data_IF_500170410442
#
_entry.id   IF_500170410442
#
_cell.length_a   1.000
_cell.length_b   1.000
_cell.length_c   1.000
_cell.angle_alpha   90.00
_cell.angle_beta   90.00
_cell.angle_gamma   90.00
#
_symmetry.space_group_name_H-M   'P 1'
#
loop_
_entity.id
_entity.type
_entity.pdbx_description
1 polymer ?
#
# COMPACT_ATOMS: atom_id res chain seq x y z
N UNK A 1 11.02 -4.18 29.09
CA UNK A 1 9.55 -4.75 28.96
C UNK A 1 8.92 -5.71 30.09
N UNK A 2 9.62 -6.77 30.70
CA UNK A 2 8.93 -7.45 31.68
C UNK A 2 7.94 -7.16 32.66
N UNK A 3 7.38 -6.28 32.77
CA UNK A 3 6.60 -5.69 33.98
C UNK A 3 5.49 -4.89 33.72
N UNK A 4 5.51 -4.64 31.99
CA UNK A 4 3.96 -4.68 31.58
C UNK A 4 3.38 -5.43 31.06
N UNK A 5 2.99 -7.05 31.59
CA UNK A 5 2.53 -7.91 31.43
C UNK A 5 0.80 -7.55 31.90
N UNK A 6 0.59 -6.92 32.65
CA UNK A 6 -0.96 -6.30 33.39
C UNK A 6 -1.66 -5.69 32.05
N UNK A 7 -2.90 -5.73 31.97
CA UNK A 7 -3.93 -5.48 30.93
C UNK A 7 -3.92 -3.83 31.03
N UNK A 8 -3.53 -3.15 31.91
CA UNK A 8 -3.50 -1.79 32.60
C UNK A 8 -1.77 -1.47 31.71
N UNK A 9 -0.71 -2.05 31.28
CA UNK A 9 0.68 -1.54 31.02
C UNK A 9 0.06 -1.82 29.72
N UNK A 10 -0.26 -3.21 28.77
CA UNK A 10 -0.45 -3.03 27.57
C UNK A 10 -1.26 -1.56 26.55
N UNK A 11 -2.36 -1.32 27.05
CA UNK A 11 -3.12 -0.81 26.74
C UNK A 11 -2.53 0.91 27.02
N UNK A 12 -2.25 1.02 28.29
CA UNK A 12 -1.36 2.67 28.58
C UNK A 12 -0.06 2.75 27.40
N UNK A 13 1.06 1.62 26.70
CA UNK A 13 1.96 1.84 26.00
C UNK A 13 1.16 2.03 23.97
N UNK A 14 0.27 1.29 23.76
CA UNK A 14 -0.43 1.63 22.66
C UNK A 14 -1.54 2.44 22.59
N UNK A 15 -1.92 3.28 23.38
CA UNK A 15 -2.80 4.39 24.12
C UNK A 15 -1.47 5.65 23.37
N UNK A 16 -0.39 5.51 24.34
CA UNK A 16 0.58 6.28 24.67
C UNK A 16 1.62 6.61 23.00
N UNK A 17 1.67 5.57 22.06
CA UNK A 17 2.32 5.30 20.75
C UNK A 17 0.77 6.19 19.96
N UNK A 18 -0.36 5.92 20.25
CA UNK A 18 -1.37 6.57 19.18
C UNK A 18 -2.09 8.03 19.39
N UNK A 19 -1.60 8.41 20.16
CA UNK A 19 -1.92 9.82 21.32
C UNK A 19 -0.41 10.58 20.44
N UNK A 20 0.58 9.92 20.46
CA UNK A 20 1.99 10.37 19.48
C UNK A 20 1.85 10.51 18.33
N UNK A 21 0.99 9.54 18.21
CA UNK A 21 0.55 9.68 16.05
C UNK A 21 1.67 8.96 15.61
N UNK A 22 2.01 7.89 16.59
CA UNK A 22 3.30 7.30 16.02
C UNK A 22 3.12 5.79 16.28
N UNK A 23 1.75 4.72 16.24
CA UNK A 23 1.29 3.43 16.24
C UNK A 23 2.45 2.31 15.28
N UNK A 24 2.62 2.94 14.51
CA UNK A 24 3.85 2.33 14.38
C UNK A 24 5.12 1.50 15.24
N UNK A 25 5.19 2.48 15.98
CA UNK A 25 6.38 2.24 17.48
C UNK A 25 6.01 1.22 17.86
N UNK A 26 4.70 0.49 18.28
CA UNK A 26 3.85 0.00 18.99
C UNK A 26 4.29 -1.69 17.86
N UNK A 27 3.76 -1.63 16.65
CA UNK A 27 4.20 -2.76 16.38
C UNK A 27 5.93 -2.98 16.10
N UNK A 28 6.56 -2.20 15.97
CA UNK A 28 7.77 -2.16 16.14
C UNK A 28 8.75 -3.02 17.63
N UNK A 29 7.94 -2.50 18.52
CA UNK A 29 8.09 -2.53 19.95
C UNK A 29 7.70 -4.05 20.20
N UNK A 30 6.57 -4.44 19.67
CA UNK A 30 6.18 -5.51 19.61
C UNK A 30 6.91 -6.58 19.07
N UNK A 31 7.21 -6.36 17.42
CA UNK A 31 8.51 -7.04 16.77
C UNK A 31 9.56 -7.57 17.40
N UNK A 32 10.35 -6.39 17.97
CA UNK A 32 11.22 -6.75 19.08
C UNK A 32 11.27 -7.56 20.26
N UNK A 33 9.88 -7.13 20.81
CA UNK A 33 9.56 -8.29 21.91
C UNK A 33 9.49 -9.35 21.45
N UNK A 34 8.69 -9.93 20.53
CA UNK A 34 8.79 -11.28 20.12
C UNK A 34 10.04 -11.81 19.76
N UNK A 35 10.75 -11.02 19.10
CA UNK A 35 12.43 -11.41 18.28
C UNK A 35 13.34 -11.76 19.59
N UNK A 36 13.38 -11.12 20.62
CA UNK A 36 13.83 -11.30 22.26
C UNK A 36 13.35 -12.46 22.90
N UNK A 37 12.16 -12.92 22.74
CA UNK A 37 11.92 -14.16 23.46
C UNK A 37 12.47 -15.55 22.51
N UNK A 38 12.86 -15.57 21.33
CA UNK A 38 13.47 -16.27 20.69
C UNK A 38 14.78 -16.23 20.99
N UNK A 39 15.71 -15.09 20.90
CA UNK A 39 17.06 -15.23 21.36
C UNK A 39 17.14 -15.33 22.86
N UNK A 40 16.51 -15.01 23.89
CA UNK A 40 16.56 -15.72 25.53
C UNK A 40 16.50 -17.04 25.16
N UNK A 41 16.94 -17.98 25.98
CA UNK A 41 16.82 -19.42 26.25
C UNK A 41 15.89 -19.76 27.10
N UNK A 42 14.77 -19.47 27.10
CA UNK A 42 13.58 -19.31 27.51
C UNK A 42 13.14 -21.29 27.17
N UNK A 43 12.80 -21.75 28.75
CA UNK A 43 12.08 -23.10 28.33
C UNK A 43 10.98 -22.76 27.70
N UNK A 44 10.35 -23.76 27.30
CA UNK A 44 9.48 -24.09 26.28
C UNK A 44 7.66 -23.48 26.80
N UNK A 45 7.37 -24.24 28.60
CA UNK A 45 6.46 -23.41 28.92
C UNK A 45 6.40 -22.29 28.96
N UNK A 46 7.10 -21.28 28.95
CA UNK A 46 7.64 -19.73 29.15
C UNK A 46 6.77 -19.32 27.64
N UNK A 47 8.10 -19.78 27.04
CA UNK A 47 8.39 -19.37 25.53
C UNK A 47 7.16 -19.65 24.69
N UNK A 48 6.39 -20.55 25.01
CA UNK A 48 4.97 -20.87 24.11
C UNK A 48 4.18 -20.00 24.16
N UNK A 49 3.70 -19.46 25.59
CA UNK A 49 2.60 -18.83 26.00
C UNK A 49 3.08 -17.16 25.89
N UNK A 50 4.30 -16.64 25.14
CA UNK A 50 4.53 -15.59 25.52
C UNK A 50 4.66 -15.66 23.75
N UNK A 51 4.62 -16.21 23.37
CA UNK A 51 4.60 -16.16 21.82
C UNK A 51 3.41 -16.03 20.97
N UNK A 52 2.52 -17.03 21.44
CA UNK A 52 1.05 -17.32 21.24
C UNK A 52 0.38 -15.67 21.46
N UNK A 53 0.70 -15.56 22.83
CA UNK A 53 0.41 -13.67 22.88
C UNK A 53 0.50 -13.06 22.15
N UNK A 54 2.13 -12.67 21.74
CA UNK A 54 2.53 -11.90 20.67
C UNK A 54 1.60 -11.90 19.58
N UNK A 55 1.20 -12.97 19.04
CA UNK A 55 1.10 -13.55 17.69
C UNK A 55 -0.60 -13.16 17.79
N UNK A 56 -0.84 -13.06 18.58
CA UNK A 56 -2.63 -12.47 18.79
C UNK A 56 -3.15 -11.22 18.84
N UNK A 57 -1.80 -10.46 19.72
CA UNK A 57 -1.71 -8.88 19.68
C UNK A 57 -1.52 -8.50 18.12
N UNK A 58 -0.95 -8.89 17.38
CA UNK A 58 -0.35 -9.04 16.21
C UNK A 58 -1.45 -8.91 14.79
N UNK A 59 -2.39 -10.20 15.65
CA UNK A 59 -3.52 -10.45 14.74
C UNK A 59 -4.59 -9.75 14.61
N UNK A 60 -4.85 -8.97 16.11
CA UNK A 60 -5.61 -8.03 16.71
C UNK A 60 -5.13 -6.99 16.32
N UNK A 61 -4.54 -6.07 15.89
CA UNK A 61 -3.94 -4.99 15.13
C UNK A 61 -4.07 -4.91 13.88
N UNK A 62 -3.83 -6.15 13.72
CA UNK A 62 -3.80 -6.59 11.71
C UNK A 62 -5.55 -6.57 11.47
N UNK A 63 -6.25 -7.33 12.24
CA UNK A 63 -7.51 -7.04 11.79
C UNK A 63 -8.13 -6.12 11.92
N UNK A 64 -8.24 -4.60 12.88
CA UNK A 64 -8.49 -3.42 13.03
C UNK A 64 -7.97 -3.10 11.84
N UNK A 65 -6.76 -2.60 11.23
CA UNK A 65 -6.21 -2.02 10.48
C UNK A 65 -6.96 -2.59 9.09
N UNK A 66 -7.16 -3.86 8.78
CA UNK A 66 -8.35 -4.41 7.60
C UNK A 66 -9.24 -4.28 7.28
N UNK A 67 -10.48 -3.29 8.48
CA UNK A 67 -11.43 -3.06 8.44
C UNK A 67 -11.80 -1.94 8.24
N UNK A 68 -11.25 -1.23 8.09
CA UNK A 68 -11.02 0.25 8.66
C UNK A 68 -11.25 0.50 6.98
N UNK A 69 -12.55 1.26 6.47
CA UNK A 69 -12.75 1.12 4.84
C UNK A 69 -11.37 2.68 4.64
N UNK A 70 -11.33 2.74 3.42
CA UNK A 70 -10.14 3.82 3.30
C UNK A 70 -10.91 4.79 2.70
N UNK A 71 -12.18 5.23 2.50
CA UNK A 71 -13.12 6.49 2.33
C UNK A 71 -13.00 7.25 3.75
N UNK A 72 -12.77 6.42 4.67
CA UNK A 72 -13.16 6.64 6.58
C UNK A 72 -11.94 7.35 6.15
N UNK A 73 -10.30 6.47 6.24
CA UNK A 73 -9.11 7.02 6.05
C UNK A 73 -8.88 8.48 5.71
N UNK A 74 -9.42 8.53 4.03
CA UNK A 74 -10.02 10.03 3.72
C UNK A 74 -10.18 10.81 4.01
N UNK A 75 -11.42 10.62 4.80
CA UNK A 75 -12.47 11.20 5.98
C UNK A 75 -11.59 12.02 6.87
N UNK A 76 -10.99 11.18 7.52
CA UNK A 76 -10.34 11.60 9.14
C UNK A 76 -9.16 12.19 8.93
N UNK A 77 -8.45 12.43 7.58
CA UNK A 77 -7.53 12.93 7.05
C UNK A 77 -7.72 14.35 6.87
N UNK A 78 -8.96 14.45 5.91
CA UNK A 78 -9.87 15.98 5.07
C UNK A 78 -10.12 16.90 6.62
N UNK A 79 -10.49 16.21 7.78
CA UNK A 79 -11.11 16.96 8.73
C UNK A 79 -9.66 16.75 9.95
N UNK A 80 -8.80 16.96 9.61
CA UNK A 80 -7.34 16.72 10.34
C UNK A 80 -7.59 15.94 12.17
N UNK A 81 -8.34 14.90 11.35
CA UNK A 81 -8.99 14.38 13.36
C UNK A 81 -7.04 13.39 12.89
N UNK A 82 -6.86 12.90 11.55
CA UNK A 82 -5.76 12.02 11.58
C UNK A 82 -4.44 12.84 10.99
N UNK A 83 -3.40 12.29 11.44
CA UNK A 83 -2.14 12.90 10.73
C UNK A 83 -1.68 12.07 9.49
N UNK A 84 -1.32 12.63 7.94
CA UNK A 84 -0.34 12.02 7.22
C UNK A 84 0.57 10.32 7.69
N UNK A 85 1.05 10.69 8.86
CA UNK A 85 1.45 9.40 9.75
C UNK A 85 1.11 8.37 10.50
N UNK A 86 0.12 8.82 10.28
CA UNK A 86 -1.31 7.72 11.06
C UNK A 86 -1.71 7.20 9.95
N UNK A 87 -2.52 7.90 9.18
CA UNK A 87 -2.60 6.82 7.62
C UNK A 87 -1.58 6.17 6.87
N UNK A 88 -0.43 6.52 7.06
CA UNK A 88 0.62 5.37 6.64
C UNK A 88 1.36 4.35 7.34
N UNK A 89 1.16 4.62 8.90
CA UNK A 89 1.02 3.67 9.87
C UNK A 89 -0.24 2.23 9.39
N UNK A 90 -1.27 2.67 9.57
CA UNK A 90 -2.11 1.59 8.80
C UNK A 90 -2.12 1.28 7.84
N UNK A 91 -1.62 1.81 6.72
CA UNK A 91 -1.23 1.01 5.45
C UNK A 91 0.20 0.23 6.00
N UNK A 92 0.87 0.07 6.38
CA UNK A 92 2.20 -0.41 7.22
C UNK A 92 1.62 -1.83 7.92
N UNK A 93 0.55 -1.72 8.69
CA UNK A 93 -0.02 -2.68 9.35
C UNK A 93 -1.04 -3.71 8.75
N UNK A 94 -1.87 -3.43 7.35
CA UNK A 94 -2.55 -4.01 6.61
C UNK A 94 -1.76 -5.50 6.06
N UNK A 95 -2.23 -6.59 5.95
CA UNK A 95 -1.27 -7.51 5.07
C UNK A 95 -2.15 -7.69 3.92
N UNK A 96 -3.29 -7.26 3.60
CA UNK A 96 -3.95 -6.79 2.24
C UNK A 96 -3.48 -6.46 1.13
N UNK A 97 -2.54 -6.40 -0.10
CA UNK A 97 -2.10 -5.83 -0.40
C UNK A 97 -2.99 -4.56 -1.66
N UNK A 98 -4.16 -5.39 -1.84
CA UNK A 98 -5.25 -4.37 -2.27
C UNK A 98 -5.61 -3.38 -1.24
N UNK A 99 -5.74 -3.83 0.00
CA UNK A 99 -6.09 -2.96 1.29
C UNK A 99 -5.27 -1.92 1.02
N UNK A 100 -4.17 -2.31 1.58
CA UNK A 100 -2.60 -1.34 1.44
C UNK A 100 -2.55 -0.53 0.36
N UNK A 101 -2.64 -0.76 -1.06
CA UNK A 101 -2.96 0.41 -1.76
C UNK A 101 -3.90 1.25 -2.00
N UNK A 102 -5.27 0.98 -1.12
CA UNK A 102 -6.55 2.09 -0.97
C UNK A 102 -5.86 3.14 0.04
N UNK A 103 -5.45 2.68 1.20
CA UNK A 103 -5.10 3.49 2.08
C UNK A 103 -3.86 4.15 1.50
N UNK A 104 -2.86 4.04 0.50
CA UNK A 104 -2.24 4.84 0.09
C UNK A 104 -2.53 5.88 -0.99
N UNK A 105 -4.24 5.52 -1.78
CA UNK A 105 -4.32 6.22 -2.10
C UNK A 105 -5.21 7.29 -1.26
N UNK A 106 -5.88 7.19 -0.37
CA UNK A 106 -6.67 7.68 0.19
C UNK A 106 -5.54 8.84 0.89
N UNK A 107 -4.59 8.61 1.30
CA UNK A 107 -3.05 9.76 1.67
C UNK A 107 -2.91 10.45 0.94
N UNK A 108 -2.73 9.87 -0.30
CA UNK A 108 -1.85 10.94 -1.31
C UNK A 108 -2.26 12.61 -1.54
N UNK A 109 -3.30 12.51 -0.97
CA UNK A 109 -3.76 14.06 -1.53
C UNK A 109 -3.63 15.16 0.09
N UNK A 110 -3.42 14.61 0.84
CA UNK A 110 -2.65 14.93 2.51
C UNK A 110 -1.28 14.71 2.65
N UNK A 111 -0.77 13.77 1.65
CA UNK A 111 0.87 13.69 2.06
C UNK A 111 2.26 14.64 1.84
N UNK A 112 2.82 15.01 3.07
CA UNK A 112 3.90 15.87 2.92
C UNK A 112 4.91 14.88 1.97
N UNK A 113 5.62 15.80 1.35
CA UNK A 113 7.19 15.29 0.75
C UNK A 113 7.65 14.54 1.24
N UNK A 114 8.22 15.00 3.03
CA UNK A 114 9.14 13.94 3.41
C UNK A 114 8.79 12.73 3.64
N UNK A 115 7.36 12.64 3.39
CA UNK A 115 6.74 10.47 4.02
C UNK A 115 7.28 10.02 2.33
N UNK A 116 7.54 10.78 0.91
CA UNK A 116 7.48 10.04 0.18
C UNK A 116 8.41 8.44 0.19
N UNK A 117 9.56 9.02 0.99
CA UNK A 117 10.62 7.63 1.00
C UNK A 117 10.09 6.53 1.76
N UNK A 118 8.98 6.63 2.73
CA UNK A 118 8.39 5.76 3.40
C UNK A 118 7.26 4.98 2.71
N UNK A 119 6.41 5.76 1.77
CA UNK A 119 5.43 5.03 0.57
C UNK A 119 6.04 4.38 -0.31
N UNK A 120 7.10 4.89 -0.76
CA UNK A 120 7.67 3.87 -1.91
C UNK A 120 8.43 2.75 -1.52
N UNK A 121 9.22 3.09 -0.01
CA UNK A 121 9.35 1.79 0.63
C UNK A 121 8.41 0.59 1.01
N UNK A 122 7.26 1.02 1.12
CA UNK A 122 5.82 0.14 1.48
C UNK A 122 5.37 -0.29 0.33
N UNK A 123 5.22 0.05 -1.08
CA UNK A 123 4.79 -0.29 -2.23
C UNK A 123 6.02 -0.88 -2.51
N UNK A 124 7.22 -1.11 -1.94
CA UNK A 124 7.92 -2.10 -2.63
C UNK A 124 7.42 -3.72 -2.03
N UNK A 125 6.87 -3.49 -0.70
CA UNK A 125 6.48 -4.67 -0.35
C UNK A 125 5.03 -5.00 -0.54
N UNK A 126 4.55 -4.60 -1.47
CA UNK A 126 3.28 -4.69 -2.26
C UNK A 126 3.75 -6.01 -3.63
N UNK A 127 3.57 -7.04 -3.57
CA UNK A 127 3.87 -8.21 -4.13
C UNK A 127 3.17 -8.42 -5.58
N UNK A 128 2.65 -6.67 -5.92
CA UNK A 128 1.02 -6.78 -6.84
C UNK A 128 1.71 -5.84 -7.80
N UNK A 129 2.67 -5.94 -9.05
CA UNK A 129 2.81 -4.62 -9.90
C UNK A 129 1.51 -3.64 -10.51
N UNK A 130 0.29 -4.92 -10.66
CA UNK A 130 -0.79 -3.74 -11.22
C UNK A 130 -1.54 -2.85 -9.53
N UNK A 131 -1.26 -3.47 -8.72
CA UNK A 131 -1.68 -2.20 -7.58
C UNK A 131 -0.65 -1.39 -6.98
N UNK A 132 0.89 -1.83 -6.89
CA UNK A 132 1.81 -0.77 -7.35
C UNK A 132 1.73 0.18 -8.30
N UNK A 133 1.27 -0.09 -9.59
CA UNK A 133 1.22 1.00 -10.59
C UNK A 133 -0.11 1.88 -10.76
N UNK A 134 -1.58 1.70 -9.56
CA UNK A 134 -2.64 2.66 -9.43
C UNK A 134 -1.69 3.46 -8.28
N UNK A 135 -1.20 3.32 -7.54
CA UNK A 135 -0.60 4.06 -6.38
C UNK A 135 0.18 5.07 -6.99
N UNK A 136 1.53 4.67 -7.77
CA UNK A 136 2.50 5.48 -8.61
C UNK A 136 1.70 6.39 -9.65
N UNK A 137 0.80 5.89 -10.04
CA UNK A 137 -0.15 6.70 -11.19
C UNK A 137 -0.65 7.89 -10.49
N UNK A 138 -1.24 7.67 -9.42
CA UNK A 138 -1.63 8.40 -8.55
C UNK A 138 -0.52 9.93 -7.84
N UNK A 139 0.96 9.16 -7.47
CA UNK A 139 1.83 10.46 -7.14
C UNK A 139 2.38 10.75 -8.15
N UNK A 140 2.90 10.36 -9.56
CA UNK A 140 3.68 10.80 -10.29
C UNK A 140 3.06 11.88 -10.75
N UNK A 141 2.05 12.62 -10.93
CA UNK A 141 1.42 14.15 -11.09
C UNK A 141 2.11 14.96 -10.12
N UNK A 142 2.22 14.30 -8.83
CA UNK A 142 2.96 15.50 -8.00
C UNK A 142 4.68 15.36 -8.13
N UNK A 143 4.65 14.41 -8.45
CA UNK A 143 6.29 13.70 -8.11
C UNK A 143 6.20 12.93 -9.77
N UNK A 144 6.95 14.15 -10.30
CA UNK A 144 7.13 13.72 -11.67
C UNK A 144 8.64 12.91 -12.64
N UNK A 145 9.29 12.64 -10.95
CA UNK A 145 10.69 11.71 -11.41
C UNK A 145 10.01 10.21 -10.96
N UNK A 146 8.95 10.09 -10.44
CA UNK A 146 8.09 9.10 -10.50
C UNK A 146 7.69 8.06 -11.98
N UNK A 147 7.58 9.24 -12.88
CA UNK A 147 6.70 8.57 -14.20
C UNK A 147 7.70 7.33 -14.99
N UNK A 148 9.19 7.65 -14.54
CA UNK A 148 10.08 5.92 -15.76
C UNK A 148 9.57 5.07 -14.40
N UNK A 149 9.37 4.91 -13.19
CA UNK A 149 8.92 4.15 -12.39
C UNK A 149 7.07 2.83 -12.65
N UNK A 150 6.83 4.50 -13.02
CA UNK A 150 5.31 4.30 -13.33
C UNK A 150 5.30 2.78 -14.35
N UNK A 151 6.12 3.59 -15.64
CA UNK A 151 6.09 2.92 -16.76
C UNK A 151 6.57 1.32 -16.73
N UNK A 152 7.32 1.61 -15.75
CA UNK A 152 8.35 0.08 -15.64
C UNK A 152 7.62 -0.83 -14.46
N UNK A 153 6.55 -0.73 -13.69
CA UNK A 153 5.94 -0.84 -12.94
C UNK A 153 4.92 -1.79 -13.78
N UNK A 154 4.50 -1.21 -14.66
CA UNK A 154 3.49 -1.24 -15.55
C UNK A 154 3.63 -2.22 -16.57
N UNK A 155 5.33 -1.76 -17.08
CA UNK A 155 5.69 -3.16 -18.25
C UNK A 155 5.69 -4.52 -17.37
N UNK A 156 6.00 -4.68 -16.11
CA UNK A 156 5.82 -5.44 -15.04
C UNK A 156 4.73 -6.40 -14.96
N UNK A 157 3.48 -5.76 -15.25
CA UNK A 157 2.49 -6.47 -14.91
C UNK A 157 1.47 -7.56 -15.93
N UNK A 158 1.73 -8.71 -15.93
CA UNK A 158 1.46 -9.54 -16.88
C UNK A 158 0.36 -9.35 -17.77
N UNK A 159 1.11 -9.29 -18.94
CA UNK A 159 -0.56 -9.30 -19.88
C UNK A 159 -1.52 -10.72 -20.05
N UNK A 160 -1.99 -10.91 -18.87
CA UNK A 160 -2.97 -12.03 -18.96
C UNK A 160 -4.69 -10.80 -19.04
N UNK A 161 -5.71 -11.54 -19.74
CA UNK A 161 -7.34 -10.86 -19.37
C UNK A 161 -7.49 -11.49 -18.10
N UNK A 162 -7.63 -9.95 -17.26
CA UNK A 162 -8.12 -10.06 -16.46
C UNK A 162 -9.82 -10.84 -16.11
N UNK A 163 -10.08 -12.05 -15.47
CA UNK A 163 -11.16 -12.06 -15.09
C UNK A 163 -12.12 -10.82 -14.85
N UNK A 164 -13.76 -11.26 -15.42
CA UNK A 164 -14.74 -10.50 -15.29
C UNK A 164 -15.25 -10.11 -13.37
N UNK A 165 -14.77 -9.27 -13.19
CA UNK A 165 -14.94 -8.42 -11.92
C UNK A 165 -15.33 -6.84 -11.74
N UNK A 166 -15.85 -6.58 -10.35
CA UNK A 166 -15.97 -5.06 -10.57
C UNK A 166 -15.14 -4.21 -11.51
N UNK A 167 -13.91 -4.14 -11.11
CA UNK A 167 -13.20 -3.20 -11.79
C UNK A 167 -12.60 -3.44 -13.22
N UNK A 168 -12.77 -4.76 -13.93
CA UNK A 168 -12.64 -4.95 -15.11
C UNK A 168 -13.87 -6.06 -15.95
N UNK A 169 -15.03 -5.06 -15.92
CA UNK A 169 -16.32 -5.80 -16.43
C UNK A 169 -16.65 -6.29 -17.78
N UNK A 170 -15.83 -5.66 -18.44
CA UNK A 170 -14.93 -5.59 -20.36
C UNK A 170 -13.82 -6.70 -20.67
N UNK A 171 -13.41 -7.36 -19.82
CA UNK A 171 -11.92 -8.33 -19.55
C UNK A 171 -10.91 -7.98 -20.35
N UNK A 172 -10.67 -6.71 -20.21
CA UNK A 172 -9.13 -6.10 -20.51
C UNK A 172 -8.10 -6.37 -19.89
N UNK A 173 -6.86 -6.69 -20.42
CA UNK A 173 -5.81 -6.49 -19.58
C UNK A 173 -5.60 -5.73 -18.73
N UNK A 174 -4.74 -6.14 -17.61
CA UNK A 174 -4.58 -5.01 -16.67
C UNK A 174 -3.67 -4.37 -16.96
N UNK A 175 -2.48 -4.21 -17.69
CA UNK A 175 -1.76 -3.55 -18.45
C UNK A 175 -2.22 -2.36 -19.07
N UNK A 176 -3.09 -3.16 -20.07
CA UNK A 176 -3.81 -1.82 -20.72
C UNK A 176 -4.75 -1.09 -20.15
N UNK A 177 -5.46 -1.74 -18.60
CA UNK A 177 -6.49 -0.87 -17.82
C UNK A 177 -5.22 -0.10 -17.14
N UNK A 178 -4.27 -0.17 -16.93
CA UNK A 178 -2.99 0.50 -16.17
C UNK A 178 -2.32 1.64 -17.24
N UNK A 179 -2.48 1.43 -18.17
CA UNK A 179 -1.86 2.21 -19.42
C UNK A 179 -2.91 3.31 -20.06
N UNK A 180 -4.71 3.32 -19.62
CA UNK A 180 -5.00 4.10 -20.29
C UNK A 180 -5.41 4.91 -19.21
N UNK A 181 -5.55 4.69 -17.64
CA UNK A 181 -5.24 5.46 -16.94
C UNK A 181 -3.97 7.02 -16.52
N UNK A 182 -2.96 6.61 -17.19
CA UNK A 182 -1.98 7.18 -17.02
C UNK A 182 -2.04 8.09 -18.00
N UNK A 183 -2.29 7.79 -19.21
CA UNK A 183 -2.20 8.95 -20.65
C UNK A 183 -3.09 9.91 -20.32
N UNK A 184 -3.72 10.08 -19.66
CA UNK A 184 -4.52 12.16 -19.40
C UNK A 184 -3.45 12.48 -18.53
N UNK A 185 -2.65 11.95 -18.14
CA UNK A 185 -1.66 12.59 -16.77
C UNK A 185 0.30 12.68 -17.53
N UNK A 186 -0.13 11.63 -18.91
CA UNK A 186 1.50 11.44 -18.95
C UNK A 186 2.27 12.67 -19.71
N UNK A 187 3.54 12.70 -19.25
CA UNK A 187 4.05 13.67 -19.68
C UNK A 187 4.78 13.45 -21.38
N UNK A 188 4.43 14.38 -22.17
CA UNK A 188 5.26 13.80 -23.51
C UNK A 188 6.23 13.16 -23.86
N UNK A 189 7.73 13.57 -23.24
CA UNK A 189 8.74 12.79 -23.28
C UNK A 189 8.80 11.23 -23.09
N UNK A 190 7.16 10.87 -22.10
CA UNK A 190 7.31 9.35 -21.83
C UNK A 190 6.68 8.48 -22.90
N UNK A 191 5.76 9.51 -24.12
CA UNK A 191 4.97 8.66 -24.89
C UNK A 191 5.14 7.54 -25.61
N UNK A 192 6.72 7.61 -26.39
CA UNK A 192 7.83 6.73 -26.92
C UNK A 192 7.75 5.35 -25.98
N UNK A 193 7.93 5.57 -24.65
CA UNK A 193 7.96 4.02 -23.84
C UNK A 193 6.44 3.87 -23.35
N UNK A 194 5.36 4.78 -23.23
CA UNK A 194 4.45 3.94 -22.79
C UNK A 194 3.78 3.12 -24.80
N UNK A 195 4.19 3.87 -25.75
CA UNK A 195 3.86 3.11 -26.84
C UNK A 195 4.11 1.37 -26.78
N UNK A 196 5.50 1.75 -26.43
CA UNK A 196 6.52 0.19 -26.75
C UNK A 196 5.72 -0.59 -25.95
N UNK A 197 5.21 -0.13 -24.60
CA UNK A 197 4.82 -1.04 -23.42
C UNK A 197 3.29 -2.07 -24.06
N UNK A 198 2.98 -0.32 -25.01
CA UNK A 198 1.73 -1.22 -25.44
C UNK A 198 1.63 -1.84 -27.09
N UNK A 199 2.60 -2.11 -27.55
CA UNK A 199 3.02 -3.00 -28.36
C UNK A 199 2.99 -4.56 -27.63
N UNK A 200 3.51 -4.69 -26.69
CA UNK A 200 3.72 -5.99 -25.62
C UNK A 200 2.24 -6.47 -25.44
N UNK A 201 1.38 -5.67 -25.80
CA UNK A 201 0.03 -6.36 -25.16
C UNK A 201 -0.88 -7.35 -26.26
N UNK A 202 -1.03 -8.39 -26.06
CA UNK A 202 -1.32 -9.70 -26.73
C UNK A 202 -2.67 -9.44 -26.98
N UNK A 203 -3.85 -8.99 -26.14
CA UNK A 203 -4.67 -9.00 -26.78
C UNK A 203 -5.30 -7.74 -27.82
N UNK A 204 -5.95 -7.91 -28.78
CA UNK A 204 -5.87 -6.81 -29.80
C UNK A 204 -7.12 -5.52 -29.33
N UNK A 205 -8.37 -6.08 -28.34
CA UNK A 205 -8.96 -5.37 -27.88
C UNK A 205 -8.07 -4.39 -26.81
N UNK A 206 -7.13 -5.36 -25.96
CA UNK A 206 -6.91 -4.48 -24.91
C UNK A 206 -5.91 -3.35 -25.32
N UNK A 207 -5.26 -3.61 -26.41
CA UNK A 207 -3.83 -3.27 -27.54
C UNK A 207 -4.70 -1.83 -27.98
N UNK A 208 -6.00 -2.00 -28.78
CA UNK A 208 -7.21 -0.86 -29.29
C UNK A 208 -7.40 -0.03 -28.01
N UNK A 209 -8.03 -0.50 -26.81
CA UNK A 209 -8.21 0.52 -25.68
C UNK A 209 -7.08 1.35 -25.44
N UNK A 210 -5.57 0.79 -24.96
CA UNK A 210 -4.74 1.41 -25.13
C UNK A 210 -4.50 2.94 -25.79
N UNK A 211 -4.08 2.24 -26.99
CA UNK A 211 -4.00 3.41 -28.18
C UNK A 211 -4.90 4.30 -28.53
N UNK A 212 -6.46 4.01 -28.12
CA UNK A 212 -7.33 5.26 -28.42
C UNK A 212 -7.70 6.34 -27.00
N UNK A 213 -6.66 5.49 -26.28
CA UNK A 213 -6.74 6.49 -24.82
C UNK A 213 -5.93 7.75 -25.33
N UNK A 214 -4.69 7.11 -26.01
CA UNK A 214 -3.85 8.75 -26.58
C UNK A 214 -4.49 9.13 -27.65
N UNK A 215 -5.35 8.63 -28.11
CA UNK A 215 -5.67 9.73 -29.32
C UNK A 215 -6.90 10.85 -28.82
N UNK A 216 -7.43 10.84 -27.86
CA UNK A 216 -8.24 11.56 -27.21
C UNK A 216 -7.26 13.55 -26.39
N UNK A 217 -5.63 12.82 -26.78
CA UNK A 217 -4.60 13.86 -26.47
C UNK A 217 -4.64 14.86 -26.94
N UNK A 218 -4.37 14.43 -28.29
CA UNK A 218 -4.41 15.15 -29.44
C UNK A 218 -5.14 16.41 -30.01
#
# INVERSE_FOLDING_TARGET
LPHETTEQGRNGRYEACEQAGKPALFTSDLTRAWQLTLDNNLEANELIPLQVRYAFIRASLNSLADNIPAEMVGGLLKVGRWKPAQALAYAQQTYNPWRRAEYLMALIPYMPRPLLPEVLTLLNQINSPAYSSIVLSKLAPEFPELWPRVLATIAQIRDAIGGLNRHNAKGFSYRALALTKILSNLPANYLPTALDITQHIQADSSRALALRAKAHQQ
#
